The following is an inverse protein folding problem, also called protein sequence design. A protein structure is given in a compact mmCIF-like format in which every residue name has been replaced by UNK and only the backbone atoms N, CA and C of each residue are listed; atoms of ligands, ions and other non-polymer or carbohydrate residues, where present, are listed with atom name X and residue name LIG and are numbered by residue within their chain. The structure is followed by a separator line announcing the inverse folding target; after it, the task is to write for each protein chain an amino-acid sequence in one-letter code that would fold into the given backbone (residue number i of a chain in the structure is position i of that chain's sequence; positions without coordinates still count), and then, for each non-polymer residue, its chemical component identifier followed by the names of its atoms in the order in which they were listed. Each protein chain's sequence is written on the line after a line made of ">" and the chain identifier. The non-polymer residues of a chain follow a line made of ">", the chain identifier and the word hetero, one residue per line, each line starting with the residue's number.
data_IF_048963564199
#
_entry.id   IF_048963564199
#
_cell.length_a   1.000
_cell.length_b   1.000
_cell.length_c   1.000
_cell.angle_alpha   90.00
_cell.angle_beta   90.00
_cell.angle_gamma   90.00
#
_symmetry.space_group_name_H-M   'P 1'
#
loop_
_entity.id
_entity.type
_entity.pdbx_description
1 polymer ?
#
# COMPACT_ATOMS: atom_id res chain seq x y z
N UNK A 1 -10.71 -3.55 2.41
CA UNK A 1 -11.88 -3.30 1.27
C UNK A 1 -11.56 -3.66 -0.66
N UNK A 2 -10.12 -5.01 -0.53
CA UNK A 2 -10.43 -4.98 -2.22
C UNK A 2 -11.41 -5.71 -2.48
N UNK A 3 -12.12 -6.41 -1.72
CA UNK A 3 -13.32 -7.77 -2.34
C UNK A 3 -14.03 -6.71 -2.59
N UNK A 4 -15.00 -5.76 -1.99
CA UNK A 4 -16.17 -5.06 -1.74
C UNK A 4 -15.12 -3.39 -2.79
N UNK A 5 -15.10 -3.06 -3.58
CA UNK A 5 -14.20 -1.93 -3.76
C UNK A 5 -15.46 -0.33 -3.49
N UNK A 6 -15.21 0.34 -2.57
CA UNK A 6 -15.89 1.84 -2.46
C UNK A 6 -15.19 2.73 -2.87
N UNK A 7 -15.93 4.06 -3.59
CA UNK A 7 -14.61 4.93 -4.11
C UNK A 7 -14.07 5.77 -3.01
N UNK A 8 -14.86 5.88 -2.02
CA UNK A 8 -13.99 6.30 -0.18
C UNK A 8 -13.95 5.46 0.71
N UNK A 9 -13.07 5.54 1.63
CA UNK A 9 -12.89 4.53 2.95
C UNK A 9 -13.85 5.08 3.62
N UNK A 10 -14.17 6.36 4.13
CA UNK A 10 -15.69 6.23 4.79
C UNK A 10 -17.09 5.51 4.18
N UNK A 11 -17.32 5.81 3.14
CA UNK A 11 -18.59 4.52 2.61
C UNK A 11 -18.87 3.34 3.32
N UNK A 12 -17.80 2.61 4.02
CA UNK A 12 -18.08 1.51 4.91
C UNK A 12 -18.67 1.14 5.99
N UNK A 13 -18.76 2.60 6.48
CA UNK A 13 -19.56 3.22 7.67
C UNK A 13 -20.57 4.01 7.84
N UNK A 14 -21.15 4.32 6.28
CA UNK A 14 -21.67 4.52 6.03
C UNK A 14 -23.66 4.22 6.20
N UNK A 15 -24.37 4.57 6.60
CA UNK A 15 -25.93 4.00 7.18
C UNK A 15 -26.19 2.72 6.02
N UNK A 16 -26.23 3.69 4.33
CA UNK A 16 -26.09 2.92 3.43
C UNK A 16 -25.17 1.51 3.00
N UNK A 17 -24.30 2.16 3.22
CA UNK A 17 -23.16 0.80 2.46
C UNK A 17 -22.77 0.48 3.81
N UNK A 18 -23.26 0.22 4.41
CA UNK A 18 -22.75 -0.88 6.11
C UNK A 18 -22.32 -1.99 6.14
N UNK A 19 -20.92 -1.89 6.15
CA UNK A 19 -20.49 -3.63 5.68
C UNK A 19 -19.87 -4.21 7.37
N UNK A 20 -20.89 -4.74 7.75
CA UNK A 20 -21.08 -5.41 9.35
C UNK A 20 -19.59 -5.59 9.59
N UNK A 21 -18.82 -6.92 8.62
CA UNK A 21 -17.82 -7.56 9.14
C UNK A 21 -16.46 -6.15 9.29
N UNK A 22 -16.57 -4.71 8.53
CA UNK A 22 -15.55 -3.93 9.26
C UNK A 22 -16.10 -2.96 10.07
N UNK A 23 -17.52 -2.52 10.53
CA UNK A 23 -17.59 -1.39 11.35
C UNK A 23 -17.76 -2.35 12.77
N UNK A 24 -17.97 -3.53 12.66
CA UNK A 24 -17.73 -3.74 13.51
C UNK A 24 -16.60 -4.53 14.73
N UNK A 25 -15.57 -4.41 13.69
CA UNK A 25 -14.09 -4.39 14.21
C UNK A 25 -13.65 -2.62 15.00
N UNK A 26 -13.97 -2.24 13.80
CA UNK A 26 -13.12 -1.03 13.64
C UNK A 26 -14.02 0.02 13.47
N UNK A 27 -13.69 1.37 14.60
CA UNK A 27 -14.46 2.72 14.34
C UNK A 27 -14.26 3.28 13.13
N UNK A 28 -15.21 4.05 12.37
CA UNK A 28 -14.63 5.23 11.19
C UNK A 28 -13.00 6.02 11.51
N UNK A 29 -13.33 6.78 13.13
CA UNK A 29 -12.58 7.38 12.66
C UNK A 29 -10.96 6.53 13.63
N UNK A 30 -10.89 5.52 14.17
CA UNK A 30 -10.18 4.87 14.51
C UNK A 30 -9.27 4.46 13.15
N UNK A 31 -10.18 4.08 12.00
CA UNK A 31 -9.45 3.50 10.92
C UNK A 31 -8.63 4.86 10.55
N UNK A 32 -9.12 5.79 10.10
CA UNK A 32 -8.54 6.86 9.53
C UNK A 32 -7.73 7.57 10.20
N UNK A 33 -7.25 7.45 11.87
CA UNK A 33 -6.36 8.20 12.73
C UNK A 33 -4.98 6.69 11.83
N UNK A 34 -5.56 5.53 12.69
CA UNK A 34 -4.28 4.42 12.08
C UNK A 34 -4.05 4.50 11.01
N UNK A 35 -4.19 4.61 9.88
CA UNK A 35 -4.03 4.91 8.59
C UNK A 35 -3.18 6.05 7.87
N UNK A 36 -3.36 7.15 8.94
CA UNK A 36 -2.65 8.62 8.90
C UNK A 36 -1.56 8.45 9.97
N UNK A 37 -1.17 7.98 10.96
CA UNK A 37 0.05 7.54 11.78
C UNK A 37 0.75 6.44 11.47
N UNK A 38 0.00 5.53 10.07
CA UNK A 38 0.84 4.30 10.10
C UNK A 38 2.53 4.54 9.65
N UNK A 39 3.10 4.12 10.04
CA UNK A 39 4.74 4.51 10.40
C UNK A 39 5.30 3.26 10.23
N UNK A 40 6.70 3.14 9.14
CA UNK A 40 7.06 1.37 9.58
C UNK A 40 8.70 1.36 9.80
N UNK A 41 9.31 2.60 9.29
CA UNK A 41 10.54 2.65 9.67
C UNK A 41 10.47 3.00 11.11
N UNK A 42 11.99 2.69 11.93
CA UNK A 42 12.67 3.44 12.98
C UNK A 42 12.89 4.67 12.42
N UNK A 43 12.69 6.20 13.40
CA UNK A 43 13.44 7.34 13.05
C UNK A 43 14.89 7.34 13.72
N UNK A 44 14.97 6.14 14.63
CA UNK A 44 16.11 6.20 15.17
C UNK A 44 17.69 5.15 14.36
N UNK A 45 17.09 4.39 13.48
CA UNK A 45 17.61 3.93 12.27
C UNK A 45 18.30 4.73 11.19
N UNK A 46 19.26 5.12 10.68
CA UNK A 46 19.62 5.39 9.74
C UNK A 46 19.37 4.62 8.26
N UNK A 47 18.62 5.13 7.39
CA UNK A 47 18.08 4.93 6.57
C UNK A 47 19.13 4.06 5.71
N UNK A 48 19.37 2.56 5.35
CA UNK A 48 20.30 2.29 4.83
C UNK A 48 20.25 2.86 2.99
N UNK A 49 20.97 2.99 2.73
CA UNK A 49 21.42 2.78 0.76
C UNK A 49 21.09 1.80 0.11
N UNK A 50 20.76 1.60 -1.02
CA UNK A 50 19.99 0.62 -1.61
C UNK A 50 21.29 -0.31 -2.08
N UNK A 51 22.39 0.25 -2.23
CA UNK A 51 23.70 -0.57 -1.79
C UNK A 51 23.89 -1.31 -1.26
N UNK A 52 23.77 -0.59 -0.09
CA UNK A 52 24.03 -0.93 1.10
C UNK A 52 24.26 -3.25 1.82
N UNK A 53 25.10 -3.56 1.35
CA UNK A 53 24.66 -5.11 1.60
C UNK A 53 23.86 -5.48 2.50
N UNK A 54 23.35 -4.98 3.66
CA UNK A 54 22.57 -5.18 4.95
C UNK A 54 21.02 -4.60 4.60
N UNK A 55 20.96 -3.71 3.38
CA UNK A 55 19.75 -3.52 2.81
C UNK A 55 18.41 -5.42 2.71
N UNK A 56 17.22 -4.84 3.18
CA UNK A 56 16.30 -5.85 2.99
C UNK A 56 15.82 -5.65 1.56
N UNK A 57 16.25 -6.54 0.91
CA UNK A 57 15.55 -6.30 -0.73
C UNK A 57 13.95 -7.49 -0.85
N UNK A 58 13.35 -7.48 0.73
CA UNK A 58 12.16 -8.07 0.45
C UNK A 58 12.08 -9.52 -0.58
N UNK A 59 13.20 -10.08 -1.02
CA UNK A 59 12.59 -11.43 -1.87
C UNK A 59 11.52 -12.28 -1.73
N UNK A 60 10.65 -12.43 -2.55
CA UNK A 60 10.18 -13.71 -2.54
C UNK A 60 10.44 -14.94 -3.35
N UNK A 61 10.55 -15.85 -2.44
CA UNK A 61 11.10 -17.27 -2.77
C UNK A 61 10.75 -17.26 -4.00
N UNK A 62 11.63 -18.21 -5.41
CA UNK A 62 10.68 -18.58 -6.77
C UNK A 62 11.55 -20.04 -6.96
N UNK A 63 10.10 -20.84 -7.43
CA UNK A 63 10.31 -21.73 -7.91
C UNK A 63 10.79 -22.13 -9.22
N UNK A 64 10.80 -23.66 -9.81
CA UNK A 64 11.71 -23.62 -10.53
C UNK A 64 11.59 -23.57 -12.46
N UNK A 65 10.74 -22.58 -12.29
CA UNK A 65 10.34 -21.85 -13.72
C UNK A 65 9.48 -20.46 -13.41
N UNK A 66 11.10 -19.28 -14.35
CA UNK A 66 10.54 -17.88 -13.73
C UNK A 66 10.17 -17.28 -15.00
N UNK A 67 9.47 -16.10 -14.36
CA UNK A 67 9.23 -15.00 -15.71
C UNK A 67 9.90 -13.53 -15.14
N UNK A 68 10.65 -13.20 -16.12
CA UNK A 68 10.78 -11.48 -15.73
C UNK A 68 10.16 -10.38 -16.18
N UNK A 69 9.66 -9.96 -15.49
CA UNK A 69 8.64 -8.82 -16.16
C UNK A 69 8.37 -7.68 -14.72
N UNK A 70 8.09 -6.49 -15.02
CA UNK A 70 8.03 -5.43 -14.37
C UNK A 70 5.93 -5.22 -13.37
N UNK A 71 6.19 -5.00 -12.48
CA UNK A 71 4.67 -4.42 -12.04
C UNK A 71 4.94 -2.78 -11.39
N UNK A 72 4.16 -1.98 -12.22
CA UNK A 72 4.13 -0.72 -11.03
C UNK A 72 2.58 -0.87 -10.18
N UNK A 73 3.37 -0.25 -9.36
CA UNK A 73 2.01 0.34 -8.38
C UNK A 73 2.08 1.96 -8.45
N UNK A 74 0.41 1.96 -9.19
CA UNK A 74 0.02 3.61 -9.15
C UNK A 74 0.32 4.43 -8.17
N UNK A 75 0.63 5.57 -8.22
CA UNK A 75 0.96 6.51 -6.96
C UNK A 75 1.10 7.86 -7.70
N UNK A 76 -0.15 9.02 -7.16
CA UNK A 76 -0.21 10.48 -7.50
C UNK A 76 1.27 11.54 -6.97
N UNK A 77 1.32 10.97 -5.80
CA UNK A 77 1.70 11.88 -4.13
C UNK A 77 3.26 12.28 -4.93
N UNK A 78 3.62 12.86 -4.64
CA UNK A 78 5.35 13.42 -4.27
C UNK A 78 5.98 12.17 -3.93
N UNK A 79 6.83 11.21 -5.16
CA UNK A 79 7.84 10.64 -4.55
C UNK A 79 9.15 10.70 -5.34
N UNK A 80 10.25 10.39 -4.92
CA UNK A 80 11.44 10.74 -5.94
C UNK A 80 11.42 9.20 -6.94
N UNK A 81 11.17 8.14 -6.17
CA UNK A 81 11.00 6.87 -7.37
C UNK A 81 10.07 6.93 -8.38
N UNK A 82 8.84 8.25 -8.49
CA UNK A 82 7.85 8.14 -9.34
C UNK A 82 8.30 8.28 -10.82
N UNK A 83 7.84 7.35 -11.41
CA UNK A 83 7.84 7.22 -12.87
C UNK A 83 6.98 7.59 -14.08
N UNK A 84 7.01 8.50 -14.77
CA UNK A 84 5.93 7.91 -15.98
C UNK A 84 6.12 7.10 -16.87
N UNK A 85 4.49 6.43 -17.07
CA UNK A 85 4.80 5.12 -18.28
C UNK A 85 3.68 5.36 -19.14
N UNK A 86 4.07 5.67 -20.63
CA UNK A 86 2.65 6.33 -21.37
C UNK A 86 1.68 4.90 -21.42
N UNK A 87 2.41 3.69 -21.82
CA UNK A 87 1.73 2.64 -22.31
C UNK A 87 1.05 1.84 -20.70
N UNK A 88 1.27 1.96 -19.67
CA UNK A 88 0.51 1.63 -18.71
C UNK A 88 -0.75 2.11 -18.44
N UNK A 89 -1.73 1.33 -17.67
CA UNK A 89 -3.23 1.75 -17.48
C UNK A 89 -3.48 2.78 -16.59
N UNK A 90 -2.41 2.95 -15.89
CA UNK A 90 -2.33 4.19 -14.47
C UNK A 90 -0.98 4.86 -14.96
N UNK A 91 -0.99 6.00 -15.15
CA UNK A 91 -0.34 6.95 -15.58
C UNK A 91 -0.07 8.10 -14.05
#
# INVERSE_FOLDING_TARGET
>A
MGIIPMSRYQMYWSAKFHVGSITNRLTRNRFMETMRYLYFNDNLQTILDRDDPNYDRLWVYSLKMQCVDERIIPYKGKHKLKQYLPCKPHK
#
